data_IF_300086506298
#
_entry.id   IF_300086506298
#
_cell.length_a   1.000
_cell.length_b   1.000
_cell.length_c   1.000
_cell.angle_alpha   90.00
_cell.angle_beta   90.00
_cell.angle_gamma   90.00
#
_symmetry.space_group_name_H-M   'P 1'
#
loop_
_entity.id
_entity.type
_entity.pdbx_description
1 polymer ?
#
# COMPACT_ATOMS: atom_id res chain seq x y z
N UNK A 1 6.46 -7.91 47.85
CA UNK A 1 5.21 -8.32 48.32
C UNK A 1 4.29 -7.15 47.66
N UNK A 2 3.88 -7.86 46.36
CA UNK A 2 3.19 -8.96 45.93
C UNK A 2 1.98 -9.05 45.58
N UNK A 3 1.30 -7.98 44.80
CA UNK A 3 -0.28 -8.04 44.81
C UNK A 3 -0.62 -8.64 43.46
N UNK A 4 -0.53 -10.15 43.17
CA UNK A 4 -1.18 -10.46 42.42
C UNK A 4 -2.71 -10.60 41.72
N UNK A 5 -3.22 -10.05 40.98
CA UNK A 5 -4.37 -9.74 40.22
C UNK A 5 -4.73 -10.91 39.21
N UNK A 6 -5.65 -12.12 40.02
CA UNK A 6 -5.90 -13.59 39.19
C UNK A 6 -7.03 -12.81 37.98
N UNK A 7 -6.71 -13.49 36.64
CA UNK A 7 -7.70 -13.34 35.93
C UNK A 7 -9.04 -14.64 36.16
N UNK A 8 -9.87 -14.13 35.62
CA UNK A 8 -11.74 -14.73 35.58
C UNK A 8 -11.62 -15.94 34.47
N UNK A 9 -10.66 -16.41 34.64
CA UNK A 9 -11.04 -17.77 33.93
C UNK A 9 -10.34 -19.45 34.49
N UNK A 10 -10.49 -19.34 35.41
CA UNK A 10 -9.91 -20.02 36.47
C UNK A 10 -11.12 -21.02 37.41
N UNK A 11 -12.67 -21.05 36.93
CA UNK A 11 -13.35 -21.06 37.45
C UNK A 11 -14.62 -22.76 36.78
N UNK A 12 -14.55 -23.27 35.48
CA UNK A 12 -14.92 -24.10 35.18
C UNK A 12 -14.25 -25.26 33.74
N UNK A 13 -13.83 -26.22 34.92
CA UNK A 13 -13.14 -27.40 34.14
C UNK A 13 -13.80 -28.86 34.95
N UNK A 14 -14.31 -29.65 34.00
CA UNK A 14 -14.93 -30.88 34.14
C UNK A 14 -13.60 -31.43 33.47
N UNK A 15 -12.71 -32.38 34.10
CA UNK A 15 -12.23 -33.13 33.37
C UNK A 15 -12.37 -34.92 32.57
N UNK A 16 -11.39 -35.27 31.89
CA UNK A 16 -10.85 -36.43 32.18
C UNK A 16 -10.18 -36.56 30.63
N UNK A 17 -8.77 -37.71 31.22
CA UNK A 17 -8.32 -38.35 30.30
C UNK A 17 -9.29 -39.33 29.33
N UNK A 18 -7.96 -39.56 27.88
CA UNK A 18 -8.13 -41.08 27.04
C UNK A 18 -6.90 -40.94 26.07
N UNK A 19 -6.08 -41.69 25.94
CA UNK A 19 -5.46 -41.81 25.06
C UNK A 19 -5.77 -42.32 23.79
N UNK A 20 -5.52 -42.10 22.64
CA UNK A 20 -5.56 -42.37 21.47
C UNK A 20 -5.01 -42.63 20.47
N UNK A 21 -4.09 -43.40 20.09
CA UNK A 21 -3.27 -43.88 18.76
C UNK A 21 -4.12 -43.70 17.77
N UNK A 22 -3.99 -43.05 17.13
CA UNK A 22 -4.39 -42.88 15.29
C UNK A 22 -3.40 -42.37 14.42
N UNK A 23 -2.48 -42.89 13.92
CA UNK A 23 -2.07 -43.67 12.53
C UNK A 23 -2.49 -42.39 11.62
N UNK A 24 -1.15 -42.31 10.73
CA UNK A 24 -0.66 -41.61 9.54
C UNK A 24 -2.13 -41.90 8.32
N UNK A 25 -2.77 -40.83 7.69
CA UNK A 25 -3.43 -40.92 6.90
C UNK A 25 -3.16 -39.66 5.88
N UNK A 26 -2.07 -40.35 4.76
CA UNK A 26 -2.23 -39.06 4.17
C UNK A 26 -3.20 -38.56 3.19
N UNK A 27 -3.70 -37.73 3.16
CA UNK A 27 -4.60 -36.76 2.02
C UNK A 27 -3.99 -35.46 1.42
N UNK A 28 -3.67 -36.02 0.72
CA UNK A 28 -3.17 -34.74 -0.59
C UNK A 28 -3.75 -33.31 -0.18
N UNK A 29 -2.85 -32.36 0.72
CA UNK A 29 -3.20 -30.85 0.90
C UNK A 29 -2.78 -30.09 0.07
N UNK A 30 -3.40 -29.84 -1.44
CA UNK A 30 -2.90 -28.64 -2.07
C UNK A 30 -2.02 -27.70 -1.21
N UNK A 31 -0.74 -27.17 -1.90
CA UNK A 31 -0.18 -26.72 -1.12
C UNK A 31 -1.28 -25.03 -0.65
N UNK A 32 -1.50 -24.57 0.39
CA UNK A 32 -2.18 -23.59 0.21
C UNK A 32 -0.80 -22.38 0.05
N UNK A 33 -0.52 -21.83 -1.13
CA UNK A 33 0.24 -20.87 -1.24
C UNK A 33 0.41 -19.98 -0.78
N UNK A 34 1.34 -19.13 -0.04
CA UNK A 34 1.45 -18.16 0.92
C UNK A 34 0.88 -17.14 0.48
N UNK A 35 -0.39 -16.41 1.21
CA UNK A 35 -1.00 -15.84 0.40
C UNK A 35 -0.63 -14.59 1.69
N UNK A 36 -0.33 -13.52 1.27
CA UNK A 36 0.66 -12.25 2.46
C UNK A 36 -0.94 -11.32 2.88
N UNK A 37 -1.06 -10.72 3.92
CA UNK A 37 -2.38 -10.54 4.44
C UNK A 37 -2.87 -9.47 4.06
N UNK A 38 -2.28 -8.09 3.16
CA UNK A 38 -2.73 -7.51 2.21
C UNK A 38 -3.39 -8.17 1.05
N UNK A 39 -3.47 -8.97 0.60
CA UNK A 39 -4.09 -9.67 -0.43
C UNK A 39 -5.82 -9.84 0.19
N UNK A 40 -6.00 -9.86 1.68
CA UNK A 40 -7.59 -10.21 1.69
C UNK A 40 -7.71 -8.84 2.72
N UNK A 41 -7.45 -8.10 2.88
CA UNK A 41 -7.86 -6.63 3.48
C UNK A 41 -7.63 -5.72 2.49
N UNK A 42 -6.75 -5.55 1.73
CA UNK A 42 -6.81 -4.53 0.38
C UNK A 42 -7.88 -4.82 -0.65
N UNK A 43 -8.35 -4.18 -0.77
CA UNK A 43 -9.78 -4.11 -1.53
C UNK A 43 -9.17 -4.51 -3.33
N UNK A 44 -8.75 -5.94 -3.35
CA UNK A 44 -8.42 -6.51 -4.62
C UNK A 44 -8.87 -6.07 -6.14
N UNK A 45 -9.80 -5.37 -5.72
CA UNK A 45 -10.64 -5.00 -7.42
C UNK A 45 -11.43 -3.89 -7.65
N UNK A 46 -10.85 -3.00 -7.52
CA UNK A 46 -11.58 -1.82 -8.33
C UNK A 46 -10.57 -2.35 -9.35
N UNK A 47 -11.33 -2.33 -10.61
CA UNK A 47 -10.45 -2.42 -12.21
C UNK A 47 -10.32 -0.99 -12.54
N UNK A 48 -9.11 -0.54 -11.76
CA UNK A 48 -8.75 0.46 -11.89
C UNK A 48 -7.87 1.30 -12.97
N UNK A 49 -7.74 -0.04 -13.84
CA UNK A 49 -6.87 0.23 -15.08
C UNK A 49 -8.08 0.16 -15.84
N UNK A 50 -9.26 -0.23 -15.82
CA UNK A 50 -10.76 -0.25 -16.93
C UNK A 50 -10.82 1.15 -16.46
N UNK A 51 -10.71 1.93 -15.57
CA UNK A 51 -11.69 3.46 -15.13
C UNK A 51 -10.41 4.62 -15.54
N UNK A 52 -9.69 4.20 -15.47
CA UNK A 52 -8.45 5.06 -15.78
C UNK A 52 -8.26 5.70 -17.27
N UNK A 53 -8.50 4.60 -17.94
CA UNK A 53 -8.84 4.96 -19.45
C UNK A 53 -10.01 5.61 -19.94
N UNK A 54 -10.98 5.66 -19.08
CA UNK A 54 -12.04 6.71 -19.10
C UNK A 54 -11.39 8.56 -18.83
N UNK A 55 -10.72 8.54 -18.22
CA UNK A 55 -10.48 9.91 -18.19
C UNK A 55 -9.24 10.64 -19.41
N UNK A 56 -8.52 9.48 -19.96
CA UNK A 56 -7.68 10.51 -21.00
C UNK A 56 -9.07 10.74 -22.19
N UNK A 57 -9.73 10.50 -22.36
CA UNK A 57 -10.78 11.14 -23.27
C UNK A 57 -11.54 12.31 -22.93
N UNK A 58 -11.28 12.83 -21.36
CA UNK A 58 -12.27 14.16 -21.04
C UNK A 58 -11.57 15.41 -21.20
N UNK A 59 -10.62 15.68 -21.97
CA UNK A 59 -10.00 16.68 -21.78
C UNK A 59 -9.03 17.30 -20.35
N UNK A 60 -9.79 16.52 -19.52
CA UNK A 60 -9.46 17.17 -18.14
C UNK A 60 -7.78 16.81 -17.73
N UNK A 61 -7.07 17.62 -17.31
CA UNK A 61 -5.54 17.00 -17.34
C UNK A 61 -5.13 16.12 -16.07
N UNK A 62 -4.43 14.86 -16.68
CA UNK A 62 -4.22 14.11 -15.66
C UNK A 62 -2.94 14.33 -14.64
N UNK A 63 -3.29 14.30 -13.68
CA UNK A 63 -2.30 15.19 -12.63
C UNK A 63 -1.82 13.68 -11.40
N UNK A 64 -3.07 12.72 -11.74
CA UNK A 64 -2.40 11.72 -10.04
C UNK A 64 -1.96 10.43 -11.12
N UNK A 65 -0.98 10.04 -10.81
CA UNK A 65 -0.04 8.58 -11.22
C UNK A 65 -0.43 7.60 -10.08
N UNK A 66 -0.83 6.37 -10.66
CA UNK A 66 -0.47 5.00 -10.13
C UNK A 66 0.73 4.51 -10.19
N UNK A 67 1.60 4.67 -9.23
CA UNK A 67 2.91 3.68 -9.49
C UNK A 67 2.90 2.19 -8.86
N UNK A 68 3.17 1.31 -9.53
CA UNK A 68 2.90 -0.07 -9.63
C UNK A 68 4.45 -1.14 -9.11
N UNK A 69 4.21 -2.37 -8.48
CA UNK A 69 5.03 -3.02 -8.73
C UNK A 69 6.24 -2.82 -7.70
N UNK A 70 6.16 -1.62 -6.92
CA UNK A 70 7.06 -1.08 -5.72
C UNK A 70 7.12 -2.15 -4.59
N UNK A 71 8.71 -2.52 -4.53
CA UNK A 71 9.28 -4.03 -3.26
C UNK A 71 8.65 -3.20 -1.81
N UNK A 72 8.22 -4.50 -1.30
CA UNK A 72 7.30 -4.60 0.02
C UNK A 72 7.87 -3.70 1.18
N UNK A 73 9.48 -4.10 0.77
CA UNK A 73 10.52 -3.02 2.29
C UNK A 73 10.19 -1.64 1.72
N UNK A 74 10.09 -1.07 0.46
CA UNK A 74 9.91 1.04 1.14
C UNK A 74 8.94 1.24 1.57
N UNK A 75 9.52 2.05 2.26
CA UNK A 75 8.31 3.11 3.05
C UNK A 75 8.50 4.22 2.33
N UNK A 76 7.40 5.02 2.90
CA UNK A 76 7.01 6.31 2.77
C UNK A 76 8.27 7.32 2.34
N UNK A 77 9.11 7.72 3.56
CA UNK A 77 10.34 8.16 3.27
C UNK A 77 11.65 7.63 1.91
N UNK A 78 11.48 6.48 2.01
CA UNK A 78 12.59 5.66 1.01
C UNK A 78 12.13 6.05 -0.64
N UNK A 79 10.81 5.81 -0.68
CA UNK A 79 10.13 6.02 -2.04
C UNK A 79 10.22 7.34 -2.24
N UNK A 80 9.64 8.27 -1.65
CA UNK A 80 9.83 9.83 -1.44
C UNK A 80 11.54 10.43 -2.14
N UNK A 81 12.30 9.47 -1.17
CA UNK A 81 13.92 10.52 -1.18
C UNK A 81 14.26 9.85 -2.91
N UNK A 82 13.98 8.10 -3.32
CA UNK A 82 13.80 7.80 -4.48
C UNK A 82 13.45 8.80 -5.77
N UNK A 83 12.06 9.03 -5.60
CA UNK A 83 11.36 10.14 -6.66
C UNK A 83 12.28 11.16 -6.35
N UNK A 84 12.63 11.83 -5.83
CA UNK A 84 13.31 13.27 -5.10
C UNK A 84 14.54 13.17 -6.34
N UNK A 85 15.16 12.42 -5.94
CA UNK A 85 16.38 11.81 -6.44
C UNK A 85 16.91 11.93 -8.23
N UNK A 86 15.44 11.48 -8.84
CA UNK A 86 15.37 11.74 -9.87
C UNK A 86 14.32 13.30 -10.58
N UNK A 87 14.91 14.27 -9.82
CA UNK A 87 14.26 15.33 -10.56
C UNK A 87 12.70 15.60 -10.52
N UNK A 88 12.36 15.35 -9.06
CA UNK A 88 10.73 15.77 -8.63
C UNK A 88 10.57 16.41 -7.74
N UNK A 89 11.45 16.80 -7.00
CA UNK A 89 11.22 17.16 -5.90
C UNK A 89 10.66 18.72 -6.21
N UNK A 90 9.35 19.13 -4.85
CA UNK A 90 8.67 19.91 -5.31
C UNK A 90 7.66 20.34 -6.34
N UNK A 91 7.83 18.78 -7.62
CA UNK A 91 6.38 19.35 -8.19
C UNK A 91 5.62 18.25 -7.93
N UNK A 92 4.98 17.60 -6.95
CA UNK A 92 4.13 17.13 -6.46
C UNK A 92 3.10 17.80 -5.28
N UNK A 93 2.11 17.27 -4.76
CA UNK A 93 1.55 18.07 -4.00
C UNK A 93 0.83 17.05 -3.11
N UNK A 94 0.84 15.54 -3.03
CA UNK A 94 0.36 14.60 -2.80
C UNK A 94 1.11 13.56 -3.20
N UNK A 95 1.05 12.34 -1.79
CA UNK A 95 1.61 11.49 -2.18
C UNK A 95 0.64 10.47 -0.71
N UNK A 96 0.78 8.87 -1.34
CA UNK A 96 0.27 7.55 -0.41
C UNK A 96 0.96 6.85 -0.72
N UNK A 97 1.68 5.55 0.01
CA UNK A 97 2.32 4.39 -0.20
C UNK A 97 1.20 3.63 1.23
N UNK A 98 -0.16 3.04 0.49
CA UNK A 98 -0.38 2.09 1.39
C UNK A 98 0.27 0.72 2.26
N UNK A 99 0.28 0.89 3.17
CA UNK A 99 0.92 0.02 4.63
C UNK A 99 0.33 -1.05 5.12
N UNK A 100 0.52 -2.16 4.96
CA UNK A 100 0.24 -3.46 5.65
C UNK A 100 0.74 -3.06 7.38
N UNK A 101 0.24 -3.19 8.07
CA UNK A 101 0.43 -2.64 9.82
C UNK A 101 1.19 -3.88 10.07
N UNK A 102 0.60 -5.22 9.58
CA UNK A 102 0.43 -6.47 10.23
C UNK A 102 2.08 -6.76 9.70
N UNK A 103 2.34 -6.78 8.59
CA UNK A 103 3.33 -7.57 7.89
C UNK A 103 4.54 -6.11 7.69
N UNK A 104 4.11 -4.99 8.05
CA UNK A 104 5.07 -4.08 8.09
C UNK A 104 5.82 -3.25 6.53
N UNK A 105 5.51 -3.68 5.61
CA UNK A 105 5.28 -3.23 4.26
C UNK A 105 4.32 -2.73 3.80
N UNK A 106 4.61 -2.48 2.27
CA UNK A 106 3.80 -1.67 1.49
C UNK A 106 2.79 -2.78 0.62
N UNK A 107 2.17 -2.61 0.19
CA UNK A 107 1.11 -3.47 -0.42
C UNK A 107 1.28 -3.29 -1.99
N UNK A 108 2.72 -2.76 -2.82
CA UNK A 108 3.16 -2.73 -3.90
C UNK A 108 2.90 -1.62 -5.41
N UNK A 109 1.96 -0.43 -4.23
CA UNK A 109 1.83 0.44 -5.60
C UNK A 109 1.23 2.15 -4.25
N UNK A 110 1.30 3.02 -5.05
CA UNK A 110 1.65 4.50 -4.70
C UNK A 110 0.60 5.27 -5.38
N UNK A 111 0.26 6.35 -4.61
CA UNK A 111 -0.23 7.35 -5.55
C UNK A 111 0.32 8.66 -4.91
N UNK A 112 0.59 9.43 -6.30
CA UNK A 112 1.21 10.70 -6.40
C UNK A 112 0.43 11.72 -7.46
N UNK A 113 -0.17 13.15 -6.64
CA UNK A 113 -0.34 13.82 -7.37
C UNK A 113 0.46 15.01 -7.40
N UNK A 114 0.36 15.82 -9.04
CA UNK A 114 1.32 16.64 -9.48
C UNK A 114 0.36 18.10 -9.65
N UNK A 115 1.35 18.92 -9.68
CA UNK A 115 0.84 20.42 -9.63
C UNK A 115 1.23 20.75 -11.10
N UNK A 116 1.36 19.91 -11.88
CA UNK A 116 1.16 20.34 -13.31
C UNK A 116 1.77 18.94 -14.08
N UNK A 117 0.27 18.90 -15.11
CA UNK A 117 0.59 17.38 -15.59
C UNK A 117 1.72 17.20 -17.10
N UNK A 118 2.54 18.19 -17.17
CA UNK A 118 3.96 17.99 -17.68
C UNK A 118 4.76 17.09 -16.76
N UNK A 119 4.44 17.35 -15.46
CA UNK A 119 5.76 16.64 -14.38
C UNK A 119 4.80 15.05 -14.46
N UNK A 120 3.68 14.91 -14.27
CA UNK A 120 2.92 13.59 -14.10
C UNK A 120 3.55 12.63 -15.58
N UNK A 121 3.36 13.88 -16.33
CA UNK A 121 4.08 12.76 -17.96
C UNK A 121 5.51 12.15 -18.01
N UNK A 122 6.20 13.38 -17.19
CA UNK A 122 7.52 13.06 -17.59
C UNK A 122 7.82 11.88 -16.13
N UNK A 123 6.94 12.13 -15.15
CA UNK A 123 6.98 10.68 -13.96
C UNK A 123 6.90 9.31 -14.94
N UNK A 124 5.86 9.64 -15.29
CA UNK A 124 5.26 8.13 -16.28
C UNK A 124 6.47 7.78 -17.03
N UNK A 125 6.88 8.66 -17.87
CA UNK A 125 8.33 8.67 -18.67
C UNK A 125 9.71 7.68 -18.18
N UNK A 126 9.93 8.35 -17.04
CA UNK A 126 10.66 7.72 -16.15
C UNK A 126 10.79 6.68 -15.10
N UNK A 127 9.71 6.85 -14.60
CA UNK A 127 8.91 5.45 -13.68
C UNK A 127 8.60 4.10 -14.57
N UNK A 128 8.09 4.51 -15.85
CA UNK A 128 7.98 3.37 -16.65
C UNK A 128 9.22 2.57 -17.00
N UNK A 129 9.04 1.01 -16.21
CA UNK A 129 10.25 0.32 -16.86
C UNK A 129 11.31 0.54 -15.50
N UNK A 130 10.92 1.58 -14.56
CA UNK A 130 12.05 1.81 -13.33
C UNK A 130 12.33 0.33 -12.34
N UNK A 131 13.74 1.02 -12.46
CA UNK A 131 14.56 -0.49 -11.61
C UNK A 131 14.63 0.22 -10.18
N UNK A 132 14.06 -0.38 -9.17
CA UNK A 132 14.17 0.18 -7.89
C UNK A 132 15.79 0.00 -6.87
N UNK A 133 16.37 1.12 -6.70
CA UNK A 133 17.81 1.13 -6.45
C UNK A 133 18.05 0.26 -5.11
N UNK A 134 16.53 0.26 -4.28
CA UNK A 134 17.37 -0.18 -3.01
C UNK A 134 16.61 -1.87 -2.52
N UNK A 135 17.39 -2.04 -1.39
CA UNK A 135 16.90 -4.07 -1.00
C UNK A 135 17.18 -4.53 -2.10
N UNK A 136 17.99 -4.64 -2.90
CA UNK A 136 18.37 -5.86 -4.51
C UNK A 136 17.37 -6.26 -4.98
N UNK A 137 16.22 -5.18 -5.26
CA UNK A 137 14.76 -5.38 -6.01
C UNK A 137 15.36 -5.62 -7.57
N UNK A 138 14.44 -7.17 -7.37
CA UNK A 138 14.19 -7.16 -8.96
C UNK A 138 13.11 -6.95 -10.23
N UNK A 139 12.19 -5.99 -8.89
CA UNK A 139 10.74 -5.70 -9.58
C UNK A 139 11.34 -4.21 -10.65
N UNK A 140 10.48 -4.26 -11.74
CA UNK A 140 10.36 -3.45 -12.27
C UNK A 140 8.95 -2.81 -12.69
N UNK A 141 9.29 -1.41 -12.29
CA UNK A 141 7.63 -0.46 -12.08
C UNK A 141 7.00 -0.12 -13.20
N UNK A 142 6.02 0.02 -13.23
CA UNK A 142 4.82 0.58 -14.16
C UNK A 142 4.01 1.90 -13.65
N UNK A 143 3.97 2.62 -14.31
CA UNK A 143 3.03 3.48 -14.26
C UNK A 143 1.55 3.91 -15.04
N UNK A 144 0.37 4.04 -14.16
CA UNK A 144 -0.56 4.41 -15.06
C UNK A 144 -1.33 5.71 -14.35
N UNK A 145 -2.61 6.01 -15.07
CA UNK A 145 -3.10 6.87 -14.71
C UNK A 145 -3.53 6.61 -13.60
N UNK A 146 -4.23 7.39 -12.42
CA UNK A 146 -4.67 7.00 -11.25
C UNK A 146 -6.41 7.31 -11.27
N UNK A 147 -7.69 6.53 -10.62
CA UNK A 147 -8.76 6.89 -11.13
C UNK A 147 -9.03 7.81 -10.36
N UNK A 148 -8.45 8.05 -8.98
CA UNK A 148 -9.23 9.44 -8.46
C UNK A 148 -7.79 10.67 -9.36
N UNK A 149 -8.30 11.79 -9.43
CA UNK A 149 -7.73 12.73 -10.21
C UNK A 149 -7.44 14.15 -9.76
N UNK A 150 -6.48 14.62 -9.03
CA UNK A 150 -6.40 16.32 -8.59
C UNK A 150 -5.96 15.88 -6.81
N UNK A 151 -5.62 16.64 -6.52
CA UNK A 151 -5.20 17.04 -5.02
C UNK A 151 -6.92 17.30 -4.27
N UNK A 152 -7.55 17.79 -4.98
CA UNK A 152 -9.15 18.18 -3.99
C UNK A 152 -9.81 16.75 -4.19
N UNK A 153 -9.63 15.92 -4.97
CA UNK A 153 -10.63 14.37 -4.98
C UNK A 153 -10.03 13.90 -4.62
N UNK A 154 -8.54 13.58 -4.22
CA UNK A 154 -7.66 12.88 -3.36
C UNK A 154 -7.77 13.31 -1.83
N UNK A 155 -7.90 13.96 -1.47
CA UNK A 155 -8.12 14.83 -0.04
C UNK A 155 -9.26 14.04 0.06
N UNK A 156 -11.08 14.36 -0.84
CA UNK A 156 -11.77 14.13 -0.23
C UNK A 156 -11.55 12.45 -0.48
N UNK A 157 -11.33 11.73 -0.75
CA UNK A 157 -11.43 10.27 -1.08
C UNK A 157 -10.62 9.36 0.25
N UNK A 158 -9.78 10.45 1.00
CA UNK A 158 -8.90 9.70 1.77
C UNK A 158 -9.48 10.21 3.87
N UNK A 159 -10.42 11.65 3.07
CA UNK A 159 -10.68 12.37 4.53
C UNK A 159 -11.28 11.55 5.55
N UNK A 160 -12.34 10.80 5.12
CA UNK A 160 -12.84 9.70 6.27
C UNK A 160 -12.62 7.65 6.33
N UNK A 161 -10.93 8.18 5.41
CA UNK A 161 -10.37 6.56 5.97
C UNK A 161 -9.82 6.33 6.96
N UNK A 162 -10.05 5.12 7.86
CA UNK A 162 -8.60 5.20 8.92
C UNK A 162 -7.38 5.10 8.82
N UNK A 163 -7.25 5.45 7.50
CA UNK A 163 -5.69 5.22 7.25
C UNK A 163 -4.82 6.98 7.30
N UNK A 164 -6.04 8.11 7.30
CA UNK A 164 -5.58 9.19 7.67
C UNK A 164 -5.33 9.76 9.30
N UNK A 165 -6.34 8.36 9.66
CA UNK A 165 -5.87 8.51 11.32
C UNK A 165 -4.75 7.37 11.88
N UNK A 166 -3.94 7.22 11.24
CA UNK A 166 -3.15 5.56 11.75
C UNK A 166 -1.91 6.39 12.57
N UNK A 167 -1.73 6.22 13.54
CA UNK A 167 -0.52 6.51 14.60
C UNK A 167 0.61 6.39 13.89
N UNK A 168 0.92 5.63 13.07
CA UNK A 168 2.12 6.32 12.40
C UNK A 168 1.60 6.94 11.02
N UNK A 169 2.69 7.92 11.21
CA UNK A 169 3.02 9.47 10.12
C UNK A 169 3.13 8.52 9.07
N UNK A 170 3.97 7.72 8.83
CA UNK A 170 4.51 7.47 7.09
C UNK A 170 3.88 6.29 7.08
N UNK A 171 1.93 5.77 7.19
CA UNK A 171 1.44 5.21 6.79
C UNK A 171 0.14 6.05 6.23
N UNK A 172 -0.06 7.64 7.07
CA UNK A 172 -0.63 8.45 6.29
C UNK A 172 -0.31 9.19 4.80
N UNK A 173 -1.33 9.44 4.38
CA UNK A 173 -1.11 10.41 2.86
C UNK A 173 -0.41 11.70 3.18
N UNK A 174 0.63 11.93 2.76
CA UNK A 174 1.66 13.21 2.55
C UNK A 174 0.67 14.09 1.72
N UNK A 175 0.44 15.33 2.29
CA UNK A 175 0.09 16.68 1.51
C UNK A 175 1.64 18.07 1.47
N UNK A 176 1.73 18.38 0.85
CA UNK A 176 3.31 18.71 0.54
C UNK A 176 3.13 20.47 0.26
N UNK A 177 3.05 21.06 0.81
CA UNK A 177 2.48 23.01 0.93
C UNK A 177 3.80 23.30 -0.05
N UNK A 178 3.33 24.41 -1.30
CA UNK A 178 4.54 24.85 -1.89
C UNK A 178 5.10 24.44 -2.71
N UNK A 179 4.54 22.99 -3.23
CA UNK A 179 4.71 22.64 -4.67
C UNK A 179 4.95 23.64 -5.87
N UNK A 180 6.08 23.68 -6.83
CA UNK A 180 6.06 24.60 -7.71
C UNK A 180 5.31 24.69 -8.63
#
# INVERSE_FOLDING_TARGET
DGKVALSLHEMLAPGRQHGRQLSEEESGAAKRGFQPYHSRSVPKSENLEAQASRCACSGVPVRTMMLRNIPNKYVQTTLLEEIDSLGFVGTYDFFYLPMDVHNRSNVGYAFINFVVPADAERFRKVFSEHRFQRFQSRKVSSVCSAHVQGLDENLRHFENRAVTHARNDQYRPVVLSGAR
#
